data_IF_937941784655
#
_entry.id   IF_937941784655
#
_cell.length_a   1.000
_cell.length_b   1.000
_cell.length_c   1.000
_cell.angle_alpha   90.00
_cell.angle_beta   90.00
_cell.angle_gamma   90.00
#
_symmetry.space_group_name_H-M   'P 1'
#
loop_
_entity.id
_entity.type
_entity.pdbx_description
1 polymer ?
#
# COMPACT_ATOMS: atom_id res chain seq x y z
N UNK A 1 28.32 -66.09 40.88
CA UNK A 1 28.55 -64.88 40.67
C UNK A 1 29.85 -64.57 39.82
N UNK A 2 29.28 -63.68 39.07
CA UNK A 2 27.80 -63.30 38.58
C UNK A 2 28.35 -62.89 37.01
N UNK A 3 27.32 -63.61 35.95
CA UNK A 3 27.29 -62.91 34.69
C UNK A 3 27.41 -61.61 33.78
N UNK A 4 27.84 -61.24 33.34
CA UNK A 4 27.00 -59.99 32.59
C UNK A 4 27.70 -59.34 31.09
N UNK A 5 26.94 -60.50 30.03
CA UNK A 5 27.16 -59.98 28.92
C UNK A 5 27.09 -59.04 28.51
N UNK A 6 27.94 -57.91 27.45
CA UNK A 6 27.79 -56.54 26.84
C UNK A 6 26.84 -56.58 25.51
N UNK A 7 25.27 -56.38 26.34
CA UNK A 7 24.24 -56.13 25.28
C UNK A 7 24.61 -54.64 24.62
N UNK A 8 24.91 -54.37 23.37
CA UNK A 8 25.08 -53.03 22.52
C UNK A 8 23.35 -53.30 22.66
N UNK A 9 22.46 -51.95 22.94
CA UNK A 9 21.70 -51.54 22.61
C UNK A 9 21.45 -50.84 21.13
N UNK A 10 20.15 -51.56 20.26
CA UNK A 10 20.10 -50.46 18.97
C UNK A 10 19.38 -49.70 19.61
N UNK A 11 19.99 -47.93 18.19
CA UNK A 11 19.23 -46.57 19.00
C UNK A 11 17.92 -46.86 18.00
N UNK A 12 16.91 -47.21 18.54
CA UNK A 12 15.59 -46.62 17.91
C UNK A 12 15.63 -45.31 17.45
N UNK A 13 15.59 -45.24 15.79
CA UNK A 13 15.10 -43.99 15.25
C UNK A 13 14.08 -43.44 15.01
N UNK A 14 13.57 -42.74 16.04
CA UNK A 14 11.82 -42.48 16.09
C UNK A 14 12.20 -41.74 14.58
N UNK A 15 11.32 -41.88 13.58
CA UNK A 15 11.24 -41.13 12.21
C UNK A 15 10.22 -39.87 12.65
N UNK A 16 9.96 -38.92 12.78
CA UNK A 16 9.35 -37.69 12.84
C UNK A 16 8.92 -37.31 11.74
N UNK A 17 7.58 -37.94 10.75
CA UNK A 17 7.45 -37.82 9.88
C UNK A 17 6.87 -36.69 10.29
N UNK A 18 7.45 -35.47 9.37
CA UNK A 18 7.09 -33.98 9.97
C UNK A 18 5.66 -33.90 8.52
N UNK A 19 4.45 -34.05 9.27
CA UNK A 19 3.15 -33.55 8.42
C UNK A 19 3.42 -32.24 7.91
N UNK A 20 3.85 -31.82 6.67
CA UNK A 20 3.72 -30.36 5.58
C UNK A 20 2.51 -30.73 5.68
N UNK A 21 1.54 -29.76 6.69
CA UNK A 21 0.43 -29.34 6.51
C UNK A 21 0.39 -28.03 5.30
N UNK A 22 0.40 -29.19 3.76
CA UNK A 22 -0.08 -28.06 2.86
C UNK A 22 -1.19 -27.08 3.33
N UNK A 23 -1.45 -26.01 3.69
CA UNK A 23 -2.49 -25.12 3.77
C UNK A 23 -3.22 -25.58 2.76
N UNK A 24 -4.75 -25.27 2.35
CA UNK A 24 -5.34 -25.83 1.47
C UNK A 24 -5.51 -24.47 0.93
N UNK A 25 -4.92 -24.41 -0.55
CA UNK A 25 -5.40 -23.14 -1.30
C UNK A 25 -6.67 -22.35 -0.97
N UNK A 26 -6.74 -21.55 -0.33
CA UNK A 26 -8.19 -21.45 0.00
C UNK A 26 -8.54 -20.81 -1.39
N UNK A 27 -9.59 -22.27 -1.96
CA UNK A 27 -10.53 -22.07 -2.74
C UNK A 27 -10.66 -20.57 -3.30
N UNK A 28 -10.17 -19.44 -4.07
CA UNK A 28 -10.87 -17.77 -4.50
C UNK A 28 -12.69 -18.34 -4.65
N UNK A 29 -13.01 -17.74 -4.28
CA UNK A 29 -15.00 -17.94 -4.12
C UNK A 29 -14.84 -16.82 -5.51
N UNK A 30 -15.64 -17.82 -6.22
CA UNK A 30 -16.40 -17.21 -7.90
C UNK A 30 -17.08 -15.86 -7.14
N UNK A 31 -17.62 -15.90 -6.19
CA UNK A 31 -18.27 -14.67 -6.09
C UNK A 31 -17.64 -13.00 -6.06
N UNK A 32 -16.61 -13.34 -4.86
CA UNK A 32 -15.52 -12.06 -5.15
C UNK A 32 -14.78 -12.00 -6.24
N UNK A 33 -14.32 -12.74 -7.40
CA UNK A 33 -13.81 -12.65 -8.39
C UNK A 33 -14.86 -12.13 -9.30
N UNK A 34 -16.14 -12.02 -9.12
CA UNK A 34 -16.91 -11.52 -9.92
C UNK A 34 -17.39 -10.10 -9.71
N UNK A 35 -17.48 -9.62 -8.38
CA UNK A 35 -17.49 -8.59 -7.57
C UNK A 35 -16.22 -7.86 -8.05
N UNK A 36 -14.72 -8.32 -7.84
CA UNK A 36 -13.60 -7.55 -8.90
C UNK A 36 -13.72 -7.31 -10.24
N UNK A 37 -14.78 -8.10 -10.90
CA UNK A 37 -14.68 -7.88 -12.70
C UNK A 37 -15.74 -6.83 -12.48
N UNK A 38 -16.79 -7.14 -12.25
CA UNK A 38 -17.62 -5.61 -11.86
C UNK A 38 -17.22 -4.55 -11.83
N UNK A 39 -16.17 -4.46 -10.48
CA UNK A 39 -15.62 -2.97 -10.58
C UNK A 39 -14.49 -2.44 -11.39
N UNK A 40 -14.22 -3.82 -12.46
CA UNK A 40 -12.86 -3.27 -13.88
C UNK A 40 -11.58 -3.53 -13.08
N UNK A 41 -11.37 -4.53 -12.35
CA UNK A 41 -10.54 -5.18 -11.85
C UNK A 41 -10.09 -6.69 -12.50
N UNK A 42 -10.60 -7.08 -13.26
CA UNK A 42 -10.09 -8.56 -13.59
C UNK A 42 -8.80 -8.63 -14.01
N UNK A 43 -8.46 -7.54 -15.16
CA UNK A 43 -6.45 -7.90 -15.52
C UNK A 43 -6.11 -6.96 -14.85
N UNK A 44 -6.40 -6.69 -13.31
CA UNK A 44 -5.53 -5.87 -12.71
C UNK A 44 -4.48 -6.69 -11.77
N UNK A 45 -3.45 -6.11 -10.85
CA UNK A 45 -2.79 -6.64 -9.95
C UNK A 45 -3.26 -6.99 -8.56
N UNK A 46 -4.59 -6.51 -8.01
CA UNK A 46 -5.56 -6.92 -6.90
C UNK A 46 -5.93 -7.72 -7.79
N UNK A 47 -6.58 -8.03 -8.76
CA UNK A 47 -7.13 -9.82 -9.46
C UNK A 47 -6.18 -10.49 -8.75
N UNK A 48 -5.21 -10.24 -9.34
CA UNK A 48 -3.71 -11.43 -9.35
C UNK A 48 -3.48 -11.85 -8.15
N UNK A 49 -3.40 -10.76 -6.99
CA UNK A 49 -3.05 -10.87 -5.74
C UNK A 49 -4.14 -11.85 -4.94
N UNK A 50 -5.26 -11.21 -5.34
CA UNK A 50 -6.64 -11.89 -4.67
C UNK A 50 -6.00 -13.65 -4.97
N UNK A 51 -6.08 -13.73 -6.28
CA UNK A 51 -5.62 -15.21 -6.84
C UNK A 51 -4.42 -16.09 -5.87
N UNK A 52 -3.80 -15.20 -5.64
CA UNK A 52 -2.45 -15.47 -5.26
C UNK A 52 -2.67 -15.85 -3.42
N UNK A 53 -3.89 -15.21 -2.98
CA UNK A 53 -4.24 -15.42 -1.42
C UNK A 53 -3.45 -14.24 -0.82
N UNK A 54 -2.83 -13.55 -1.65
CA UNK A 54 -1.89 -12.08 -0.27
C UNK A 54 -3.05 -11.96 -0.31
N UNK A 55 -4.46 -10.86 -0.55
CA UNK A 55 -5.69 -10.24 -0.17
C UNK A 55 -6.50 -11.62 0.98
N UNK A 56 -6.63 -10.82 2.14
CA UNK A 56 -7.51 -11.01 3.00
C UNK A 56 -9.07 -9.93 2.83
N UNK A 57 -10.45 -11.47 2.30
CA UNK A 57 -11.66 -10.53 2.04
C UNK A 57 -12.33 -10.59 3.55
N UNK A 58 -12.69 -9.40 3.31
CA UNK A 58 -14.01 -9.39 4.54
C UNK A 58 -15.32 -8.49 3.64
N UNK A 59 -16.61 -9.11 3.91
CA UNK A 59 -17.49 -8.89 3.78
C UNK A 59 -18.44 -8.11 4.46
N UNK A 60 -19.04 -7.16 4.20
CA UNK A 60 -20.23 -6.10 4.78
C UNK A 60 -21.51 -6.51 4.62
N UNK A 61 -22.17 -7.20 4.79
CA UNK A 61 -23.68 -7.63 4.43
C UNK A 61 -24.65 -6.52 4.83
N UNK A 62 -24.67 -5.64 5.50
CA UNK A 62 -25.72 -4.52 5.68
C UNK A 62 -25.23 -3.32 4.85
N UNK A 63 -23.56 -3.18 4.80
CA UNK A 63 -23.08 -2.05 3.50
C UNK A 63 -23.31 -2.45 1.68
N UNK A 64 -23.06 -3.65 2.11
CA UNK A 64 -23.43 -4.43 0.44
C UNK A 64 -21.97 -3.85 0.07
N UNK A 65 -20.96 -4.25 0.58
CA UNK A 65 -19.36 -4.03 0.26
C UNK A 65 -18.87 -5.29 0.65
N UNK A 66 -17.61 -5.36 -0.21
CA UNK A 66 -16.41 -6.59 -0.23
C UNK A 66 -15.37 -5.83 0.13
N UNK A 67 -14.69 -6.34 1.07
CA UNK A 67 -13.01 -5.32 1.53
C UNK A 67 -12.21 -6.26 0.88
N UNK A 68 -10.93 -5.81 0.60
CA UNK A 68 -9.70 -6.56 0.11
C UNK A 68 -8.59 -5.96 1.27
N UNK A 69 -7.98 -6.48 1.81
CA UNK A 69 -6.76 -6.36 2.75
C UNK A 69 -5.43 -6.84 2.28
N UNK A 70 -4.86 -6.33 2.22
CA UNK A 70 -3.03 -7.11 1.93
C UNK A 70 -2.57 -7.20 3.39
N UNK A 71 -2.39 -8.60 3.04
CA UNK A 71 -1.35 -9.33 4.38
C UNK A 71 -0.47 -8.97 4.94
N UNK A 72 0.29 -8.36 4.16
CA UNK A 72 1.97 -7.82 4.37
C UNK A 72 2.05 -6.41 5.14
N UNK A 73 0.62 -5.50 4.62
CA UNK A 73 0.82 -4.47 5.13
C UNK A 73 1.17 -4.05 6.44
N UNK A 74 2.25 -3.23 6.97
CA UNK A 74 2.41 -2.87 8.37
C UNK A 74 1.64 -1.60 8.44
N UNK A 75 0.76 -1.26 9.41
CA UNK A 75 0.22 -0.22 9.59
C UNK A 75 1.33 0.31 10.82
N UNK A 76 1.87 1.81 10.96
CA UNK A 76 2.48 2.37 11.98
C UNK A 76 1.98 3.16 12.06
N UNK A 77 1.21 3.07 13.49
CA UNK A 77 0.26 3.68 13.86
C UNK A 77 0.98 5.17 14.68
N UNK A 78 2.59 4.92 14.88
CA UNK A 78 2.75 6.06 15.91
C UNK A 78 4.00 6.85 14.47
N UNK A 79 3.85 6.63 13.54
CA UNK A 79 4.74 7.22 12.64
C UNK A 79 4.45 8.97 12.24
N UNK A 80 5.32 9.49 12.84
CA UNK A 80 4.79 11.43 12.27
C UNK A 80 6.12 11.67 11.24
N UNK A 81 6.00 12.74 10.69
CA UNK A 81 6.73 13.52 9.33
C UNK A 81 7.51 12.98 9.23
N UNK A 82 8.50 13.18 10.50
CA UNK A 82 10.29 13.43 10.57
C UNK A 82 10.70 11.98 10.34
N UNK A 83 9.72 11.05 10.57
CA UNK A 83 10.26 9.43 10.73
C UNK A 83 9.52 8.62 9.92
N UNK A 84 8.32 9.12 9.12
CA UNK A 84 7.67 8.23 8.20
C UNK A 84 8.27 7.79 7.20
N UNK A 85 8.16 5.66 7.24
CA UNK A 85 9.04 4.90 5.95
C UNK A 85 7.42 5.27 5.10
N UNK A 86 6.10 5.05 5.71
CA UNK A 86 5.20 4.63 4.79
C UNK A 86 4.46 6.01 4.87
N UNK A 87 4.00 6.22 3.23
CA UNK A 87 2.75 7.15 2.93
C UNK A 87 1.52 6.56 2.24
N UNK A 88 0.72 7.19 2.56
CA UNK A 88 -0.33 6.70 2.44
C UNK A 88 -1.25 7.84 1.20
N UNK A 89 -2.08 7.07 0.31
CA UNK A 89 -3.39 7.50 -0.84
C UNK A 89 -4.24 6.86 -1.13
N UNK A 90 -5.54 7.17 -1.10
CA UNK A 90 -6.43 6.77 -1.42
C UNK A 90 -7.22 6.75 -2.86
N UNK A 91 -6.94 6.23 -3.83
CA UNK A 91 -7.25 6.36 -5.04
C UNK A 91 -8.70 5.87 -5.58
N UNK A 92 -9.78 6.43 -6.16
CA UNK A 92 -10.94 6.13 -6.68
C UNK A 92 -10.29 5.08 -7.78
N UNK A 93 -10.84 4.07 -7.83
CA UNK A 93 -10.89 2.83 -9.27
C UNK A 93 -10.33 3.62 -10.33
N UNK A 94 -11.36 4.45 -10.74
CA UNK A 94 -10.56 4.88 -12.44
C UNK A 94 -8.91 5.38 -12.30
N UNK A 95 -8.63 6.17 -11.27
CA UNK A 95 -7.52 6.12 -11.24
C UNK A 95 -6.83 5.47 -10.53
N UNK A 96 -7.04 4.12 -10.25
CA UNK A 96 -5.91 3.01 -10.19
C UNK A 96 -5.80 2.45 -10.93
N UNK A 97 -6.85 2.20 -11.81
CA UNK A 97 -6.63 1.75 -13.78
C UNK A 97 -5.80 2.09 -13.70
N UNK A 98 -5.59 3.81 -13.88
CA UNK A 98 -4.78 4.42 -15.07
C UNK A 98 -3.38 4.51 -14.45
N UNK A 99 -3.36 4.50 -12.90
CA UNK A 99 -2.01 4.32 -12.33
C UNK A 99 -1.25 2.69 -12.67
N UNK A 100 -2.31 1.68 -12.07
CA UNK A 100 -1.77 0.69 -12.81
C UNK A 100 -1.29 0.24 -14.66
N UNK A 101 -2.14 0.72 -15.83
CA UNK A 101 -1.73 1.03 -16.54
C UNK A 101 -0.27 1.64 -17.44
N UNK A 102 0.27 2.61 -16.40
CA UNK A 102 1.39 3.36 -16.19
C UNK A 102 2.52 2.40 -15.70
N UNK A 103 2.08 1.57 -15.54
CA UNK A 103 3.15 0.45 -14.87
C UNK A 103 3.57 1.15 -13.69
N UNK A 104 2.72 1.71 -12.35
CA UNK A 104 2.57 2.47 -11.50
C UNK A 104 3.80 3.35 -11.58
N UNK A 105 4.78 3.94 -12.20
CA UNK A 105 5.78 4.91 -12.22
C UNK A 105 5.03 6.47 -11.99
N UNK A 106 3.78 6.75 -12.02
CA UNK A 106 3.14 7.77 -12.09
C UNK A 106 2.21 8.11 -11.88
N UNK A 107 1.65 8.74 -10.67
CA UNK A 107 0.15 9.09 -9.85
C UNK A 107 -0.74 10.19 -10.62
N UNK A 108 -1.38 9.71 -11.45
CA UNK A 108 -2.38 10.06 -12.05
C UNK A 108 -3.02 11.75 -11.67
N UNK A 109 -3.11 11.75 -10.35
CA UNK A 109 -3.71 12.85 -9.60
C UNK A 109 -2.48 13.68 -9.85
N UNK A 110 -1.39 14.02 -9.79
CA UNK A 110 -0.53 14.99 -9.71
C UNK A 110 -0.39 16.03 -10.86
N UNK A 111 -0.96 15.51 -11.96
CA UNK A 111 -1.13 16.53 -13.29
C UNK A 111 -2.56 17.24 -12.80
N UNK A 112 -3.51 16.77 -12.12
CA UNK A 112 -5.13 17.56 -11.68
C UNK A 112 -5.14 18.88 -11.08
N UNK A 113 -6.26 19.11 -11.22
CA UNK A 113 -6.34 20.48 -10.14
C UNK A 113 -7.28 20.02 -8.94
N UNK A 114 -6.66 18.57 -8.12
CA UNK A 114 -7.50 17.90 -7.58
C UNK A 114 -6.81 17.29 -6.06
N UNK A 115 -7.73 17.29 -5.42
CA UNK A 115 -6.91 16.81 -3.84
C UNK A 115 -5.93 15.50 -4.16
N UNK A 116 -4.96 15.63 -4.63
CA UNK A 116 -3.91 14.60 -4.86
C UNK A 116 -2.68 14.99 -3.48
N UNK A 117 -3.29 13.84 -2.58
CA UNK A 117 -1.94 14.21 -1.31
C UNK A 117 -1.19 13.00 -0.77
N UNK A 118 -0.97 13.24 -0.23
CA UNK A 118 0.18 11.98 0.31
C UNK A 118 0.12 12.02 1.87
N UNK A 119 -0.15 11.03 2.61
CA UNK A 119 -0.54 11.65 4.43
C UNK A 119 0.28 10.42 4.77
N UNK A 120 0.26 10.14 6.17
CA UNK A 120 1.19 9.72 6.85
C UNK A 120 0.12 8.77 7.95
N UNK A 121 -1.06 8.87 8.04
CA UNK A 121 -2.05 8.49 8.89
C UNK A 121 -3.07 7.51 7.72
N UNK A 122 -2.45 5.91 7.87
CA UNK A 122 -3.21 4.97 7.61
C UNK A 122 -4.69 5.15 7.46
N UNK A 123 -5.30 4.75 8.61
CA UNK A 123 -6.56 5.34 9.45
C UNK A 123 -7.34 5.77 9.17
N UNK A 124 -7.00 7.25 9.01
CA UNK A 124 -7.19 8.65 8.13
C UNK A 124 -7.56 8.71 7.09
N UNK A 125 -6.60 7.98 6.22
CA UNK A 125 -6.51 7.60 4.74
C UNK A 125 -7.35 7.02 3.94
N UNK A 126 -7.78 5.71 4.80
CA UNK A 126 -8.74 4.29 4.89
C UNK A 126 -10.27 4.71 5.02
N UNK A 127 -10.35 6.17 5.82
CA UNK A 127 -11.72 6.30 6.16
C UNK A 127 -12.22 7.78 5.06
N UNK A 128 -11.40 7.96 4.12
CA UNK A 128 -11.72 8.71 2.83
C UNK A 128 -12.50 7.62 1.77
N UNK A 129 -12.80 6.13 1.78
CA UNK A 129 -13.41 5.40 1.29
C UNK A 129 -14.27 5.37 2.13
N UNK A 130 -14.98 4.65 1.18
CA UNK A 130 -16.85 4.08 1.42
C UNK A 130 -17.35 3.73 0.48
N UNK A 131 -18.34 3.24 -0.09
CA UNK A 131 -19.43 2.46 -0.86
C UNK A 131 -19.20 3.59 -2.03
N UNK A 132 -19.83 5.06 -1.53
CA UNK A 132 -19.98 5.76 -2.82
C UNK A 132 -18.83 6.36 -3.11
N UNK A 133 -17.49 6.10 -2.56
CA UNK A 133 -16.17 6.59 -2.94
C UNK A 133 -15.27 5.09 -2.98
N UNK A 134 -15.52 4.34 -3.62
CA UNK A 134 -15.19 2.96 -3.64
C UNK A 134 -13.79 3.26 -4.32
N UNK A 135 -12.73 2.32 -3.83
CA UNK A 135 -11.30 2.88 -4.05
C UNK A 135 -10.55 1.99 -3.64
N UNK A 136 -8.97 2.35 -3.28
CA UNK A 136 -7.70 1.76 -3.32
C UNK A 136 -7.07 2.54 -2.16
N UNK A 137 -6.31 2.20 -1.41
CA UNK A 137 -5.62 2.76 -0.44
C UNK A 137 -3.96 2.31 -1.08
N UNK A 138 -3.37 2.96 -1.29
CA UNK A 138 -2.03 3.03 -2.24
C UNK A 138 -1.42 3.10 -0.91
N UNK A 139 -0.24 1.90 -0.24
CA UNK A 139 0.83 2.29 0.45
C UNK A 139 2.07 2.85 -0.23
N UNK A 140 2.98 3.67 -0.03
CA UNK A 140 4.05 4.17 -0.44
C UNK A 140 5.45 3.92 0.32
N UNK A 141 6.02 2.82 0.37
CA UNK A 141 7.17 2.49 1.20
C UNK A 141 8.41 3.48 0.28
N UNK A 142 9.23 4.25 1.20
CA UNK A 142 10.25 5.09 0.97
C UNK A 142 11.81 3.81 1.52
N UNK A 143 13.12 4.62 0.97
CA UNK A 143 14.09 3.43 1.27
C UNK A 143 14.54 3.47 2.36
N UNK A 144 13.97 4.88 3.68
CA UNK A 144 14.56 4.77 5.03
C UNK A 144 13.31 5.54 5.67
N UNK A 145 13.33 5.34 6.95
CA UNK A 145 12.32 6.47 7.61
C UNK A 145 12.95 7.80 7.69
N UNK A 146 11.81 8.51 6.99
CA UNK A 146 12.18 10.19 7.20
C UNK A 146 12.74 10.74 5.66
N UNK A 147 12.72 9.69 4.77
CA UNK A 147 13.36 9.84 3.43
C UNK A 147 12.26 11.26 3.02
N UNK A 148 11.16 11.41 2.75
CA UNK A 148 10.38 12.21 2.45
C UNK A 148 10.53 13.40 2.96
N UNK A 149 11.02 13.11 4.31
CA UNK A 149 11.21 14.76 4.67
C UNK A 149 12.00 15.41 5.09
N UNK A 150 13.25 14.23 4.85
CA UNK A 150 14.63 14.89 4.97
C UNK A 150 14.73 15.53 3.07
N UNK A 151 14.11 14.80 2.07
CA UNK A 151 14.28 15.38 0.70
C UNK A 151 13.51 16.81 0.73
N UNK A 152 12.10 16.60 1.09
CA UNK A 152 10.74 17.42 0.50
C UNK A 152 10.84 18.96 1.99
N UNK A 153 11.48 18.28 2.82
CA UNK A 153 11.48 19.92 4.46
C UNK A 153 12.76 20.04 4.43
N UNK A 154 13.89 19.14 4.61
CA UNK A 154 14.94 19.76 5.31
C UNK A 154 15.61 20.50 3.70
N UNK A 155 16.14 19.74 2.63
CA UNK A 155 16.67 20.32 1.37
C UNK A 155 15.77 21.24 1.29
N UNK A 156 14.47 20.89 0.51
CA UNK A 156 14.05 21.63 -0.65
C UNK A 156 12.77 22.61 0.14
N UNK A 157 12.94 22.90 1.14
CA UNK A 157 12.54 23.51 2.53
C UNK A 157 10.93 23.75 2.13
N UNK A 158 9.94 22.56 1.20
CA UNK A 158 8.95 22.66 0.87
C UNK A 158 7.74 22.43 2.75
N UNK A 159 6.62 23.15 2.71
CA UNK A 159 5.69 23.18 3.67
C UNK A 159 5.06 21.91 3.49
N UNK A 160 4.65 21.34 5.05
CA UNK A 160 3.59 20.30 5.48
C UNK A 160 2.00 20.69 5.62
N UNK A 161 1.72 20.45 5.48
CA UNK A 161 -0.11 20.66 5.59
C UNK A 161 0.01 19.65 6.81
N UNK A 162 -0.71 20.52 7.83
CA UNK A 162 -1.12 19.33 9.11
C UNK A 162 -2.37 18.36 9.01
N UNK A 163 -3.04 18.32 7.82
CA UNK A 163 -4.25 17.46 7.39
C UNK A 163 -3.97 16.03 7.73
N UNK A 164 -4.16 15.27 8.22
CA UNK A 164 -4.36 14.07 8.79
C UNK A 164 -2.57 13.49 9.67
N UNK A 165 -1.99 13.96 10.52
CA UNK A 165 -1.07 14.18 11.11
C UNK A 165 0.13 14.34 9.99
N UNK A 166 0.14 15.10 8.92
CA UNK A 166 1.30 15.53 8.05
C UNK A 166 0.25 15.17 6.54
N UNK A 167 0.41 15.81 5.97
CA UNK A 167 0.42 15.56 4.87
C UNK A 167 1.50 16.51 3.92
N UNK A 168 1.84 15.99 2.35
CA UNK A 168 2.04 16.56 1.12
C UNK A 168 1.10 16.43 0.15
N UNK A 169 1.10 17.86 -0.47
CA UNK A 169 -0.16 18.22 -1.69
C UNK A 169 0.67 17.61 -3.05
N UNK A 170 0.35 16.96 -3.94
CA UNK A 170 1.13 16.35 -5.17
C UNK A 170 0.90 17.46 -5.92
N UNK A 171 -0.50 17.50 -6.29
CA UNK A 171 -1.58 17.98 -7.12
C UNK A 171 -1.25 19.70 -7.83
N UNK A 172 -1.96 19.83 -9.02
CA UNK A 172 -1.81 21.28 -9.50
C UNK A 172 -2.13 22.50 -8.48
N UNK A 173 -2.51 22.03 -7.55
CA UNK A 173 -2.91 23.14 -6.31
C UNK A 173 -2.20 23.11 -5.69
N UNK A 174 -1.39 21.88 -5.60
CA UNK A 174 -0.14 22.13 -4.53
C UNK A 174 1.17 22.40 -4.79
N UNK A 175 1.13 22.35 -6.64
CA UNK A 175 2.11 23.43 -7.44
C UNK A 175 1.79 25.01 -7.14
N UNK A 176 0.56 25.03 -7.33
CA UNK A 176 0.30 26.62 -6.88
C UNK A 176 0.44 27.07 -5.66
N UNK A 177 0.45 26.01 -4.46
CA UNK A 177 0.94 26.48 -3.54
C UNK A 177 2.59 26.58 -3.21
N UNK A 178 3.50 25.78 -3.92
CA UNK A 178 4.91 26.10 -4.28
C UNK A 178 5.24 27.01 -4.81
N UNK A 179 4.53 27.36 -5.84
CA UNK A 179 4.79 28.91 -6.82
C UNK A 179 4.50 30.06 -5.99
N UNK A 180 3.93 29.89 -4.59
CA UNK A 180 4.10 31.15 -3.69
C UNK A 180 5.21 31.15 -3.17
N UNK A 181 6.44 30.78 -2.95
CA UNK A 181 7.98 30.63 -2.59
C UNK A 181 7.67 29.45 -1.25
N UNK A 182 6.66 28.65 -1.10
CA UNK A 182 6.53 27.54 -0.51
C UNK A 182 7.86 26.63 -0.41
N UNK A 183 8.07 26.05 -1.54
CA UNK A 183 9.94 25.60 -1.74
C UNK A 183 10.82 26.27 -2.46
N UNK A 184 11.72 25.74 -2.74
CA UNK A 184 12.99 26.53 -3.18
C UNK A 184 12.77 26.54 -4.16
N UNK A 185 13.14 27.31 -5.29
CA UNK A 185 13.49 27.41 -6.74
C UNK A 185 13.45 26.10 -7.77
N UNK A 186 14.07 25.05 -7.31
CA UNK A 186 14.10 23.77 -8.15
C UNK A 186 13.04 23.12 -7.95
N UNK A 187 12.10 22.87 -6.83
CA UNK A 187 11.05 22.06 -6.10
C UNK A 187 9.94 23.33 -6.56
N UNK A 188 9.89 24.61 -6.42
CA UNK A 188 9.08 25.31 -7.21
C UNK A 188 8.72 25.02 -8.57
N UNK A 189 9.74 25.03 -9.36
CA UNK A 189 9.61 25.12 -10.80
C UNK A 189 9.27 23.27 -11.44
N UNK A 190 9.51 22.48 -10.61
CA UNK A 190 9.70 21.15 -10.89
C UNK A 190 7.69 20.74 -10.36
N UNK A 191 7.33 21.48 -9.39
CA UNK A 191 6.10 20.68 -8.43
C UNK A 191 6.21 19.56 -7.58
N UNK A 192 6.04 19.41 -6.89
CA UNK A 192 6.02 17.94 -5.44
C UNK A 192 5.73 16.74 -6.80
N UNK A 193 4.32 16.84 -6.73
CA UNK A 193 3.78 15.64 -7.66
C UNK A 193 4.93 15.23 -8.93
N UNK A 194 5.64 15.98 -9.66
CA UNK A 194 6.41 15.26 -10.58
C UNK A 194 7.51 15.04 -10.21
N UNK A 195 7.93 15.45 -8.80
CA UNK A 195 9.45 14.86 -8.02
C UNK A 195 8.74 13.90 -7.65
N UNK A 196 8.02 13.69 -6.86
CA UNK A 196 7.40 12.40 -6.48
C UNK A 196 7.04 10.99 -7.69
N UNK A 197 6.88 11.50 -8.52
CA UNK A 197 6.53 10.66 -9.93
C UNK A 197 8.13 10.56 -10.52
N UNK A 198 8.92 11.08 -10.57
CA UNK A 198 10.41 10.80 -10.77
C UNK A 198 11.08 9.30 -9.49
N UNK A 199 10.79 9.65 -8.16
CA UNK A 199 11.05 8.42 -7.15
C UNK A 199 10.38 7.58 -7.76
N UNK A 200 9.02 7.25 -7.88
CA UNK A 200 8.42 5.91 -8.84
C UNK A 200 8.90 5.63 -10.02
N UNK A 201 8.98 6.17 -10.61
CA UNK A 201 9.74 5.61 -12.10
C UNK A 201 11.07 4.91 -11.86
N UNK A 202 12.00 6.14 -10.93
CA UNK A 202 13.57 5.33 -10.51
C UNK A 202 13.05 4.01 -9.58
N UNK A 203 12.03 3.72 -9.11
CA UNK A 203 11.78 2.76 -7.69
C UNK A 203 12.15 2.92 -7.01
N UNK A 204 12.59 4.24 -6.54
CA UNK A 204 13.39 4.69 -4.93
C UNK A 204 11.75 5.01 -4.05
N UNK A 205 10.86 4.81 -4.42
CA UNK A 205 9.35 4.54 -3.82
C UNK A 205 8.92 3.41 -3.89
N UNK A 206 8.24 3.03 -3.57
CA UNK A 206 7.15 1.23 -4.08
C UNK A 206 6.40 2.08 -3.42
N UNK A 207 4.99 1.33 -4.62
CA UNK A 207 3.67 1.23 -4.15
C UNK A 207 3.61 -0.15 -4.20
N UNK A 208 2.60 0.07 -2.96
CA UNK A 208 1.96 -1.48 -2.31
C UNK A 208 0.38 -0.69 -2.83
N UNK A 209 -0.34 -1.75 -2.68
CA UNK A 209 -2.06 -2.11 -2.71
C UNK A 209 -1.79 -2.70 -1.32
N UNK A 210 -2.76 -1.35 -0.26
CA UNK A 210 -2.54 -1.64 0.53
C UNK A 210 -4.13 -2.49 1.46
N UNK A 211 -5.31 -1.55 1.15
CA UNK A 211 -6.63 -1.35 1.15
C UNK A 211 -7.62 -1.76 0.40
N UNK A 212 -8.56 -2.57 -0.36
CA UNK A 212 -8.98 -1.90 -1.46
C UNK A 212 -11.08 -2.42 -0.94
N UNK A 213 -11.60 -0.95 -0.73
CA UNK A 213 -13.14 -1.07 -0.93
C UNK A 213 -13.68 -1.47 -2.53
N UNK A 214 -15.09 -1.95 -1.84
CA UNK A 214 -15.89 -2.22 -3.63
C UNK A 214 -17.12 -2.76 -3.13
N UNK A 215 -18.43 -2.25 -3.98
CA UNK A 215 -19.38 -2.12 -3.91
C UNK A 215 -19.52 -3.67 -4.05
N UNK A 216 -20.23 -4.48 -3.82
CA UNK A 216 -21.15 -5.69 -3.86
C UNK A 216 -22.40 -5.77 -5.18
#
# INVERSE_FOLDING_TARGET
MKFTNSRVRPLSILATTVVLFSQPSQATSSEVENVLKRNGLDNTQIMTLYRNGELSVKEDTQLHTLTLINKTVVETPQSTIRNAKYWYHAMPLSEYRTFEANGLTALPCTQQYTDCKLTLEYSYTQKSLSKEKAGVLIQFSTPKEGWLYEDFVTRHHCPVKQEGGGSFILGEKGKAAVASGECDKEYRGMGLGNVFNNYLKQKSVTPIISYVLLPK
#
